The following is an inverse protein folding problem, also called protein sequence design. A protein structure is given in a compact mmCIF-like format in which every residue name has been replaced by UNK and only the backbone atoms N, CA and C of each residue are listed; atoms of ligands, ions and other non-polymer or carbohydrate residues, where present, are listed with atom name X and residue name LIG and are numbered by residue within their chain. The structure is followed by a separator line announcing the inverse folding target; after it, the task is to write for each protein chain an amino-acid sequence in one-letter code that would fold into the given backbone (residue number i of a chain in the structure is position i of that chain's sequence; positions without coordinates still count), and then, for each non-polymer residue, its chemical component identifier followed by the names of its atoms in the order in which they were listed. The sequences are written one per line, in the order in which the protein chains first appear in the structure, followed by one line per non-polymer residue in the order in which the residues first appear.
data_IF_640853814836
#
_entry.id   IF_640853814836
#
_cell.length_a   1.000
_cell.length_b   1.000
_cell.length_c   1.000
_cell.angle_alpha   90.00
_cell.angle_beta   90.00
_cell.angle_gamma   90.00
#
_symmetry.space_group_name_H-M   'P 1'
#
loop_
_entity.id
_entity.type
_entity.pdbx_description
1 polymer ?
#
# COMPACT_ATOMS: atom_id res chain seq x y z
N UNK A 1 -0.28 44.46 -1.11
CA UNK A 1 -0.73 42.78 -0.17
C UNK A 1 0.09 42.03 -1.00
N UNK A 2 0.93 41.54 0.33
CA UNK A 2 1.88 40.03 -0.18
C UNK A 2 0.73 39.31 -0.02
N UNK A 3 0.38 38.40 -0.83
CA UNK A 3 0.25 36.48 -0.03
C UNK A 3 1.49 35.95 -0.34
N UNK A 4 0.88 35.90 1.13
CA UNK A 4 1.91 34.66 1.70
C UNK A 4 1.77 33.27 1.42
N UNK A 5 2.17 32.41 0.25
CA UNK A 5 1.89 31.09 0.24
C UNK A 5 2.58 30.15 1.33
N UNK A 6 1.49 30.10 2.64
CA UNK A 6 2.45 29.18 3.34
C UNK A 6 2.56 27.66 3.16
N UNK A 7 3.45 27.32 2.41
CA UNK A 7 3.74 25.74 1.81
C UNK A 7 3.45 24.60 3.83
N UNK A 8 2.28 24.19 3.51
CA UNK A 8 1.93 23.56 4.35
C UNK A 8 2.77 22.00 4.85
N UNK A 9 3.10 22.06 5.92
CA UNK A 9 4.10 21.13 6.58
C UNK A 9 4.30 19.64 5.64
N UNK A 10 5.17 19.28 5.05
CA UNK A 10 5.35 17.99 4.74
C UNK A 10 4.81 17.08 5.08
N UNK A 11 5.33 16.69 6.18
CA UNK A 11 5.04 15.82 7.62
C UNK A 11 3.17 15.68 7.86
N UNK A 12 2.98 16.67 7.77
CA UNK A 12 1.29 17.08 7.85
C UNK A 12 0.47 16.35 7.01
N UNK A 13 1.53 17.01 5.57
CA UNK A 13 0.29 16.40 4.48
C UNK A 13 0.86 15.06 3.95
N UNK A 14 2.02 14.60 4.18
CA UNK A 14 2.02 12.96 4.51
C UNK A 14 1.06 12.24 5.26
N UNK A 15 0.86 12.71 6.60
CA UNK A 15 0.67 12.11 7.54
C UNK A 15 -1.73 12.08 7.02
N UNK A 16 -1.52 13.42 6.45
CA UNK A 16 -3.22 13.58 6.18
C UNK A 16 -3.37 12.40 5.06
N UNK A 17 -2.65 12.29 4.06
CA UNK A 17 -2.55 11.97 2.49
C UNK A 17 -2.68 10.23 3.06
N UNK A 18 -1.77 9.70 4.12
CA UNK A 18 -1.99 8.39 4.27
C UNK A 18 -3.57 8.45 5.20
N UNK A 19 -3.59 9.10 5.82
CA UNK A 19 -5.31 8.62 6.42
C UNK A 19 -6.66 8.48 5.47
N UNK A 20 -6.32 9.56 5.09
CA UNK A 20 -7.38 9.76 3.46
C UNK A 20 -7.35 8.20 2.67
N UNK A 21 -5.95 7.89 2.52
CA UNK A 21 -5.81 6.53 1.98
C UNK A 21 -6.34 5.43 2.32
N UNK A 22 -5.92 4.96 3.53
CA UNK A 22 -6.33 4.57 4.52
C UNK A 22 -7.95 4.18 4.85
N UNK A 23 -8.50 5.29 5.13
CA UNK A 23 -9.60 5.34 4.71
C UNK A 23 -10.72 5.01 3.74
N UNK A 24 -9.93 5.24 2.71
CA UNK A 24 -10.23 4.37 0.78
C UNK A 24 -10.75 3.54 0.86
N UNK A 25 -9.52 2.77 1.57
CA UNK A 25 -9.56 1.16 1.23
C UNK A 25 -10.62 0.87 2.16
N UNK A 26 -10.68 1.05 3.63
CA UNK A 26 -11.96 0.65 4.43
C UNK A 26 -13.26 0.80 4.17
N UNK A 27 -13.58 2.24 3.07
CA UNK A 27 -15.03 2.64 2.78
C UNK A 27 -15.24 1.53 1.61
N UNK A 28 -13.99 1.22 0.78
CA UNK A 28 -13.88 0.55 -0.34
C UNK A 28 -14.42 -1.01 0.11
N UNK A 29 -13.65 -1.55 0.95
CA UNK A 29 -13.97 -2.74 1.73
C UNK A 29 -15.36 -3.02 2.29
N UNK A 30 -15.58 -2.23 2.95
CA UNK A 30 -16.99 -2.12 3.33
C UNK A 30 -18.28 -2.19 2.22
N UNK A 31 -18.59 -1.02 1.36
CA UNK A 31 -19.40 -1.10 0.62
C UNK A 31 -18.98 -2.04 -0.51
N UNK A 32 -17.98 -2.91 -0.83
CA UNK A 32 -18.20 -4.18 -2.09
C UNK A 32 -18.34 -5.73 -0.97
N UNK A 33 -18.04 -5.26 0.10
CA UNK A 33 -17.94 -6.95 1.47
C UNK A 33 -16.08 -7.65 1.06
N UNK A 34 -15.42 -6.56 0.73
CA UNK A 34 -14.17 -7.38 -0.24
C UNK A 34 -12.93 -7.32 1.08
N UNK A 35 -12.70 -8.52 1.71
CA UNK A 35 -11.93 -8.98 2.82
C UNK A 35 -10.61 -8.00 2.06
N UNK A 36 -10.10 -7.07 2.62
CA UNK A 36 -9.00 -6.26 1.89
C UNK A 36 -7.71 -6.26 2.96
N UNK A 37 -6.75 -6.75 3.00
CA UNK A 37 -5.74 -6.50 4.15
C UNK A 37 -4.87 -5.22 3.98
N UNK A 38 -4.80 -4.31 4.71
CA UNK A 38 -3.98 -3.24 4.44
C UNK A 38 -3.25 -2.17 5.81
N UNK A 39 -2.47 -1.91 5.96
CA UNK A 39 -1.64 -1.31 6.79
C UNK A 39 -0.46 -0.38 6.63
N UNK A 40 -0.32 0.57 7.74
CA UNK A 40 0.83 1.23 7.72
C UNK A 40 2.07 1.19 7.44
N UNK A 41 3.17 1.11 6.44
CA UNK A 41 4.04 0.75 6.27
C UNK A 41 4.60 0.28 5.38
N UNK A 42 5.85 -0.42 5.42
CA UNK A 42 5.69 -0.88 3.68
C UNK A 42 6.18 -2.49 3.88
N UNK A 43 5.76 -3.07 2.78
CA UNK A 43 6.93 -4.36 2.38
C UNK A 43 8.42 -3.54 1.96
N UNK A 44 9.36 -4.34 3.05
CA UNK A 44 10.12 -4.48 2.35
C UNK A 44 10.95 -5.14 1.79
N UNK A 45 12.05 -4.94 0.92
CA UNK A 45 12.97 -6.23 -0.13
C UNK A 45 11.49 -6.88 -0.66
N UNK A 46 12.13 -8.31 -1.52
CA UNK A 46 10.95 -8.64 -2.13
C UNK A 46 10.33 -7.69 -3.24
N UNK A 47 11.28 -6.76 -3.86
CA UNK A 47 10.92 -5.92 -5.36
C UNK A 47 10.67 -7.01 -6.44
N UNK A 48 9.32 -6.67 -6.79
CA UNK A 48 8.58 -7.61 -8.01
C UNK A 48 8.86 -6.47 -9.51
N UNK A 49 7.88 -6.11 -8.90
CA UNK A 49 7.26 -4.88 -10.33
C UNK A 49 6.73 -3.71 -9.76
N UNK A 50 6.45 -2.82 -10.49
CA UNK A 50 6.14 -1.35 -10.57
C UNK A 50 4.91 -1.10 -11.50
N UNK A 51 3.82 -0.74 -10.61
CA UNK A 51 2.26 -0.84 -11.64
C UNK A 51 1.81 1.25 -11.64
N UNK A 52 2.43 2.15 -12.47
CA UNK A 52 2.74 3.58 -12.32
C UNK A 52 1.27 3.68 -13.13
N UNK A 53 0.74 3.27 -13.91
CA UNK A 53 -0.42 3.11 -13.94
C UNK A 53 -1.48 3.52 -12.95
N UNK A 54 -1.34 3.06 -11.86
CA UNK A 54 -2.29 2.89 -10.83
C UNK A 54 -1.97 3.56 -9.38
N UNK A 55 -2.62 4.73 -9.51
CA UNK A 55 -2.58 6.01 -8.41
C UNK A 55 -3.54 5.36 -7.22
N UNK A 56 -3.83 4.56 -6.54
CA UNK A 56 -4.54 4.46 -5.71
C UNK A 56 -4.26 3.06 -5.57
N UNK A 57 -4.74 2.82 -3.47
CA UNK A 57 -4.17 1.69 -2.58
C UNK A 57 -5.38 0.43 -3.00
N UNK A 58 -6.49 0.49 -3.43
CA UNK A 58 -7.43 -0.12 -3.62
C UNK A 58 -7.01 -0.97 -5.44
N UNK A 59 -6.60 -0.24 -5.80
CA UNK A 59 -6.28 -0.16 -7.75
C UNK A 59 -4.81 -1.40 -6.99
N UNK A 60 -3.70 -1.41 -6.08
CA UNK A 60 -2.53 -1.72 -5.89
C UNK A 60 -2.59 -3.07 -5.24
N UNK A 61 -4.32 -2.97 -4.67
CA UNK A 61 -4.62 -4.45 -3.65
C UNK A 61 -5.23 -4.93 -5.08
N UNK A 62 -5.95 -4.56 -6.07
CA UNK A 62 -6.74 -5.57 -6.76
C UNK A 62 -5.71 -6.20 -8.19
N UNK A 63 -5.10 -5.51 -8.16
CA UNK A 63 -3.49 -5.48 -9.40
C UNK A 63 -2.67 -6.59 -8.69
N UNK A 64 -2.48 -6.51 -7.49
CA UNK A 64 -1.69 -7.56 -6.39
C UNK A 64 -2.65 -8.84 -6.64
N UNK A 65 -3.94 -9.09 -6.63
CA UNK A 65 -4.54 -10.40 -6.32
C UNK A 65 -5.23 -10.88 -8.10
N UNK A 66 -4.67 -9.94 -8.83
CA UNK A 66 -4.66 -10.45 -10.29
C UNK A 66 -3.31 -10.93 -11.02
N UNK A 67 -2.26 -10.82 -10.40
CA UNK A 67 -1.08 -11.24 -10.31
C UNK A 67 -0.50 -12.62 -9.15
N UNK A 68 -0.31 -13.50 -9.94
CA UNK A 68 0.11 -15.02 -9.00
C UNK A 68 1.19 -14.54 -8.68
N UNK A 69 2.45 -13.92 -8.61
CA UNK A 69 3.58 -13.77 -8.35
C UNK A 69 3.19 -12.23 -7.27
N UNK A 70 2.44 -11.51 -6.69
CA UNK A 70 2.50 -10.74 -6.23
C UNK A 70 1.89 -11.09 -4.83
N UNK A 71 2.31 -11.00 -3.88
CA UNK A 71 2.30 -11.63 -2.23
C UNK A 71 1.76 -10.32 -1.63
N UNK A 72 2.51 -9.12 -1.77
CA UNK A 72 2.35 -7.78 -1.19
C UNK A 72 2.41 -6.73 -1.93
N UNK A 73 1.21 -5.54 -1.88
CA UNK A 73 1.43 -4.49 -2.12
C UNK A 73 2.09 -3.15 -1.49
N UNK A 74 2.47 -2.20 -2.09
CA UNK A 74 3.04 -1.20 -1.26
C UNK A 74 2.36 0.31 -1.99
N UNK A 75 1.97 1.52 -1.27
CA UNK A 75 0.81 2.41 -2.18
C UNK A 75 2.07 3.30 -1.19
N UNK A 76 2.72 4.55 -2.14
CA UNK A 76 3.05 5.93 -1.64
C UNK A 76 2.14 6.69 -1.56
N UNK A 77 2.25 7.16 -0.69
CA UNK A 77 0.51 8.16 -0.42
C UNK A 77 0.85 9.21 -0.94
N UNK A 78 2.07 9.75 -1.34
CA UNK A 78 2.40 11.57 -1.77
C UNK A 78 2.80 10.79 -3.33
N UNK A 79 3.69 10.25 -3.84
CA UNK A 79 3.96 9.96 -5.10
C UNK A 79 3.14 9.64 -6.03
N UNK A 80 2.10 8.58 -5.22
CA UNK A 80 0.84 7.71 -5.78
C UNK A 80 1.37 6.34 -6.41
N UNK A 81 2.69 6.18 -6.13
CA UNK A 81 3.28 5.06 -6.50
C UNK A 81 2.97 3.40 -6.27
N UNK A 82 2.57 2.66 -6.67
CA UNK A 82 2.01 1.74 -6.86
C UNK A 82 3.10 0.29 -6.80
N UNK A 83 4.02 -0.47 -5.80
CA UNK A 83 4.92 -1.43 -6.04
C UNK A 83 4.08 -2.59 -5.48
N UNK A 84 4.09 -3.68 -6.35
CA UNK A 84 3.84 -4.99 -6.36
C UNK A 84 5.09 -5.71 -6.01
N UNK A 85 5.01 -6.40 -4.91
CA UNK A 85 6.10 -7.63 -3.73
C UNK A 85 5.73 -8.92 -4.15
N UNK A 86 6.99 -9.74 -4.20
CA UNK A 86 7.04 -10.88 -3.73
C UNK A 86 6.94 -11.61 -2.47
N UNK A 87 6.74 -13.05 -2.45
CA UNK A 87 6.62 -13.40 -0.67
C UNK A 87 7.88 -12.79 0.02
N UNK A 88 9.05 -12.35 -0.33
CA UNK A 88 10.06 -12.55 0.45
C UNK A 88 10.67 -11.26 1.37
N UNK A 89 11.11 -10.83 2.30
CA UNK A 89 11.34 -9.74 2.21
C UNK A 89 10.70 -9.33 4.22
N UNK A 90 9.85 -8.37 4.38
CA UNK A 90 9.41 -8.14 5.77
C UNK A 90 8.88 -6.88 5.77
N UNK A 91 8.07 -6.46 7.03
CA UNK A 91 6.94 -5.34 6.82
C UNK A 91 8.05 -4.62 8.02
N UNK A 92 8.26 -3.10 7.18
CA UNK A 92 8.29 -1.91 7.85
C UNK A 92 7.72 -1.47 8.05
N UNK A 93 7.51 -1.06 9.86
CA UNK A 93 6.32 -0.06 10.08
C UNK A 93 6.62 1.03 9.93
N UNK A 94 7.96 1.69 9.95
CA UNK A 94 8.38 3.51 10.20
C UNK A 94 8.39 3.87 8.51
N UNK A 95 7.61 3.13 7.81
CA UNK A 95 7.43 3.88 6.20
C UNK A 95 6.04 4.39 6.30
N UNK A 96 6.34 5.84 6.99
CA UNK A 96 5.18 6.57 7.02
C UNK A 96 4.30 7.08 5.88
N UNK A 97 5.13 7.23 5.13
CA UNK A 97 4.50 7.49 3.49
C UNK A 97 3.83 6.72 2.67
N UNK A 98 3.69 5.51 2.96
CA UNK A 98 3.50 3.82 2.33
C UNK A 98 2.28 3.63 3.48
N UNK A 99 1.13 2.93 2.31
CA UNK A 99 0.48 1.60 2.85
C UNK A 99 0.42 0.41 2.44
N UNK A 100 1.09 -0.77 3.07
CA UNK A 100 1.43 -1.96 2.53
C UNK A 100 -0.21 -2.61 2.68
N UNK A 101 -0.18 -4.07 1.79
CA UNK A 101 -1.42 -5.14 1.89
C UNK A 101 -0.92 -6.28 1.73
N UNK A 102 -1.47 -7.12 1.99
CA UNK A 102 -1.23 -8.74 1.81
C UNK A 102 -2.18 -8.85 0.99
N UNK A 103 -1.64 -9.88 -0.58
CA UNK A 103 -2.75 -11.27 -0.95
C UNK A 103 -3.51 -11.84 -0.76
N UNK A 104 -4.51 -12.30 -1.01
CA UNK A 104 -4.97 -13.47 -0.50
C UNK A 104 -4.43 -14.64 -0.09
N UNK A 105 -3.13 -15.00 -0.99
CA UNK A 105 -2.30 -15.89 -1.31
C UNK A 105 -1.78 -16.01 -0.11
N UNK A 106 -0.81 -14.61 0.41
CA UNK A 106 0.13 -14.27 1.38
C UNK A 106 -1.30 -15.41 2.74
N UNK A 107 -1.85 -15.29 3.14
CA UNK A 107 -2.63 -15.99 4.20
C UNK A 107 -2.38 -17.31 4.12
N UNK A 108 -2.67 -17.94 2.85
CA UNK A 108 -3.26 -19.55 2.15
C UNK A 108 -2.00 -20.08 2.03
N UNK A 109 -0.88 -20.00 1.91
CA UNK A 109 0.41 -20.16 1.77
C UNK A 109 1.12 -20.50 2.90
N UNK A 110 1.50 -21.52 3.30
CA UNK A 110 2.19 -22.53 4.59
C UNK A 110 3.37 -21.63 4.60
N UNK A 111 3.82 -21.62 5.75
CA UNK A 111 4.75 -20.65 6.74
C UNK A 111 6.32 -20.99 6.08
N UNK A 112 7.32 -20.02 5.55
CA UNK A 112 8.04 -20.30 4.57
C UNK A 112 8.91 -21.24 5.04
N UNK A 113 8.79 -22.30 6.01
CA UNK A 113 9.96 -22.87 7.33
C UNK A 113 9.38 -24.13 6.74
N UNK A 114 9.08 -24.74 5.96
CA UNK A 114 8.36 -26.33 5.44
C UNK A 114 8.93 -26.57 3.99
N UNK A 115 9.67 -26.25 4.52
CA UNK A 115 11.30 -26.63 2.53
C UNK A 115 12.33 -27.03 3.41
#
# INVERSE_FOLDING_TARGET
SVTQTTTEDPDIEMHAARARHLSTVEVHAKSTGSNIHFEKGAWVYGDYEGAPDIQDPVGCQKACEADAECFHWNFHVIQHKCDKKKRNGGHDSDKDDWIMGHSSRWFKAPAASEL
#
